data_IF_742142949207
#
_entry.id   IF_742142949207
#
_cell.length_a   1.000
_cell.length_b   1.000
_cell.length_c   1.000
_cell.angle_alpha   90.00
_cell.angle_beta   90.00
_cell.angle_gamma   90.00
#
_symmetry.space_group_name_H-M   'P 1'
#
loop_
_entity.id
_entity.type
_entity.pdbx_description
1 polymer ?
#
# COMPACT_ATOMS: atom_id res chain seq x y z
N UNK A 1 15.17 -11.64 23.02
CA UNK A 1 15.38 -9.84 23.56
C UNK A 1 16.00 -8.99 22.13
N UNK A 2 15.49 -8.49 21.67
CA UNK A 2 14.96 -7.99 20.29
C UNK A 2 15.64 -7.26 19.40
N UNK A 3 15.83 -7.65 18.18
CA UNK A 3 16.85 -7.42 16.83
C UNK A 3 16.08 -5.56 17.00
N UNK A 4 15.00 -5.46 17.69
CA UNK A 4 14.57 -4.09 17.22
C UNK A 4 15.15 -2.77 17.54
N UNK A 5 15.81 -2.88 19.14
CA UNK A 5 16.61 -2.31 19.50
C UNK A 5 18.22 -2.03 19.39
N UNK A 6 18.55 -3.05 18.02
CA UNK A 6 19.82 -3.12 17.82
C UNK A 6 19.57 -1.97 16.50
N UNK A 7 18.44 -2.70 15.60
CA UNK A 7 18.35 -1.27 14.75
C UNK A 7 17.84 0.14 15.04
N UNK A 8 17.48 0.41 15.87
CA UNK A 8 16.90 1.69 16.51
C UNK A 8 18.35 2.30 17.24
N UNK A 9 19.02 1.88 17.86
CA UNK A 9 20.55 1.73 17.81
C UNK A 9 21.54 2.42 16.54
N UNK A 10 21.30 2.03 15.52
CA UNK A 10 22.37 1.96 14.49
C UNK A 10 21.23 3.42 13.73
N UNK A 11 19.93 3.40 13.76
CA UNK A 11 19.43 4.80 13.48
C UNK A 11 19.63 5.73 14.09
N UNK A 12 19.82 5.82 15.19
CA UNK A 12 20.35 7.25 15.85
C UNK A 12 21.44 7.51 15.59
N UNK A 13 22.62 5.86 15.75
CA UNK A 13 24.31 6.40 14.61
C UNK A 13 24.38 6.62 13.77
N UNK A 14 23.01 6.37 13.10
CA UNK A 14 23.71 6.83 11.40
C UNK A 14 22.88 8.47 11.31
N UNK A 15 21.76 8.91 12.27
CA UNK A 15 21.60 10.15 12.71
C UNK A 15 22.73 11.08 13.17
N UNK A 16 23.76 10.32 13.94
CA UNK A 16 25.01 10.85 14.92
C UNK A 16 25.79 11.50 13.81
N UNK A 17 26.10 10.37 13.18
CA UNK A 17 27.30 10.17 11.77
C UNK A 17 27.22 11.42 10.86
N UNK A 18 25.82 11.95 10.65
CA UNK A 18 25.58 13.25 10.10
C UNK A 18 26.10 14.47 10.21
N UNK A 19 25.82 14.29 11.91
CA UNK A 19 26.51 15.55 12.92
C UNK A 19 28.15 15.28 13.22
N UNK A 20 28.86 14.31 12.72
CA UNK A 20 30.08 14.18 12.51
C UNK A 20 30.50 14.57 11.68
N UNK A 21 30.44 15.15 10.64
CA UNK A 21 30.84 15.13 9.53
C UNK A 21 31.33 16.59 9.15
N UNK A 22 30.65 17.64 9.87
CA UNK A 22 31.24 19.29 10.31
C UNK A 22 32.06 19.04 11.38
N UNK A 23 33.43 19.43 11.44
CA UNK A 23 34.71 19.53 12.63
C UNK A 23 34.08 19.89 14.29
N UNK A 24 34.45 19.57 14.96
CA UNK A 24 35.15 19.65 16.10
C UNK A 24 35.97 19.09 17.03
N UNK A 25 37.35 18.97 16.78
CA UNK A 25 38.26 17.94 17.90
C UNK A 25 37.38 18.14 19.62
N UNK A 26 37.37 16.86 20.15
CA UNK A 26 38.05 17.24 21.43
C UNK A 26 37.59 15.64 22.10
N UNK A 27 38.41 15.13 22.96
CA UNK A 27 38.35 13.95 24.27
C UNK A 27 37.41 13.46 25.06
N UNK A 28 37.08 12.29 25.02
CA UNK A 28 36.54 11.20 25.75
C UNK A 28 36.29 11.66 27.69
N UNK A 29 34.88 11.53 27.76
CA UNK A 29 34.81 11.07 29.00
C UNK A 29 33.89 10.45 29.12
N UNK A 30 33.81 9.56 30.04
CA UNK A 30 33.25 8.12 30.35
C UNK A 30 31.09 9.35 30.73
N UNK A 31 30.58 8.51 31.23
CA UNK A 31 29.06 8.41 31.24
C UNK A 31 28.74 8.37 33.04
N UNK A 32 28.34 9.12 33.67
CA UNK A 32 27.50 9.63 34.89
C UNK A 32 26.38 9.86 34.68
N UNK A 33 24.98 8.66 35.21
CA UNK A 33 23.58 9.11 35.36
C UNK A 33 23.03 10.36 35.51
N UNK A 34 22.30 10.89 35.16
CA UNK A 34 21.53 12.28 35.46
C UNK A 34 20.15 12.31 35.07
N UNK A 35 19.65 11.61 36.42
CA UNK A 35 18.15 12.01 36.48
C UNK A 35 17.36 13.32 36.17
N UNK A 36 16.45 13.15 35.13
CA UNK A 36 16.35 14.43 34.81
C UNK A 36 15.03 14.41 35.43
N UNK A 37 15.08 15.49 36.39
CA UNK A 37 13.27 15.80 37.54
C UNK A 37 13.79 18.02 36.86
N UNK A 38 13.02 18.12 36.45
CA UNK A 38 12.28 19.51 36.25
C UNK A 38 13.74 20.45 35.19
N UNK A 39 13.12 20.58 33.86
CA UNK A 39 12.50 21.63 33.05
C UNK A 39 11.96 21.96 32.23
N UNK A 40 10.39 22.55 32.91
CA UNK A 40 9.54 23.33 32.51
C UNK A 40 10.00 24.35 31.52
N UNK A 41 10.67 24.54 30.14
CA UNK A 41 10.88 25.72 29.20
C UNK A 41 9.54 26.10 28.91
N UNK A 42 8.83 27.00 29.63
CA UNK A 42 7.65 27.86 29.22
C UNK A 42 7.76 28.70 28.01
N UNK A 43 8.85 28.70 27.29
CA UNK A 43 8.75 29.72 26.19
C UNK A 43 8.57 29.78 24.59
N UNK A 44 8.86 28.63 24.14
CA UNK A 44 7.97 28.88 22.29
C UNK A 44 6.87 28.50 22.63
N UNK A 45 6.18 27.94 23.70
CA UNK A 45 4.42 27.54 23.71
C UNK A 45 3.52 28.80 23.83
N UNK A 46 3.84 29.92 24.22
CA UNK A 46 3.26 31.32 24.14
C UNK A 46 3.11 32.19 22.89
N UNK A 47 4.03 32.11 22.40
CA UNK A 47 4.38 32.58 20.99
C UNK A 47 3.28 32.56 20.04
N UNK A 48 3.46 31.41 19.70
CA UNK A 48 2.52 29.93 18.67
C UNK A 48 1.28 30.01 19.21
N UNK A 49 1.24 30.03 20.23
CA UNK A 49 -0.39 30.04 20.88
C UNK A 49 -1.11 31.42 20.61
N UNK A 50 -0.39 32.10 20.92
CA UNK A 50 -1.07 33.48 20.47
C UNK A 50 -1.41 33.74 18.64
N UNK A 51 -0.91 33.35 17.91
CA UNK A 51 -0.53 33.97 16.86
C UNK A 51 -1.82 32.74 15.65
N UNK A 52 -2.16 31.62 16.84
CA UNK A 52 -2.89 30.31 15.92
C UNK A 52 -4.18 30.81 16.90
N UNK A 53 -4.27 31.38 18.04
CA UNK A 53 -5.65 31.85 18.78
C UNK A 53 -6.36 32.58 18.12
N UNK A 54 -6.01 33.51 17.92
CA UNK A 54 -6.49 34.84 17.49
C UNK A 54 -7.23 34.45 16.16
N UNK A 55 -6.35 34.10 15.35
CA UNK A 55 -7.26 32.81 13.80
C UNK A 55 -8.30 32.11 13.99
N UNK A 56 -8.59 31.54 15.30
CA UNK A 56 -9.29 30.56 15.57
C UNK A 56 -10.88 31.32 16.54
N UNK A 57 -10.07 32.31 17.15
CA UNK A 57 -11.84 33.49 17.80
C UNK A 57 -12.53 34.05 17.12
N UNK A 58 -12.39 33.71 15.55
CA UNK A 58 -13.51 34.38 14.57
C UNK A 58 -14.38 33.73 14.06
N UNK A 59 -14.75 32.34 15.19
CA UNK A 59 -15.98 31.36 14.83
C UNK A 59 -16.14 30.63 15.83
N UNK A 60 -16.70 30.96 16.80
CA UNK A 60 -17.00 30.24 17.82
C UNK A 60 -18.16 28.53 17.57
N UNK A 61 -17.06 27.70 17.80
CA UNK A 61 -17.64 26.19 17.92
C UNK A 61 -16.08 25.49 17.79
N UNK A 62 -15.65 24.71 18.94
CA UNK A 62 -14.92 23.60 19.00
C UNK A 62 -15.17 22.33 17.43
N UNK A 63 -14.49 22.32 16.11
CA UNK A 63 -14.32 21.66 14.84
C UNK A 63 -14.05 19.84 15.51
N UNK A 64 -15.45 18.93 16.01
CA UNK A 64 -15.08 17.53 15.69
C UNK A 64 -14.80 17.39 14.66
N UNK A 65 -13.44 16.89 14.05
CA UNK A 65 -13.10 16.62 13.10
C UNK A 65 -13.59 14.78 12.58
N UNK A 66 -14.65 15.03 11.63
CA UNK A 66 -14.65 13.98 11.06
C UNK A 66 -14.40 13.82 9.91
N UNK A 67 -13.30 13.23 9.00
CA UNK A 67 -12.72 13.70 7.25
C UNK A 67 -14.35 13.21 6.66
N UNK A 68 -14.53 14.29 5.63
CA UNK A 68 -14.87 14.66 4.39
C UNK A 68 -14.94 16.18 4.56
N UNK A 69 -14.38 16.21 3.36
CA UNK A 69 -13.89 17.38 2.83
C UNK A 69 -13.61 18.82 3.67
N UNK A 70 -12.77 18.47 3.43
CA UNK A 70 -11.33 19.62 3.68
C UNK A 70 -10.01 19.29 3.42
N UNK A 71 -9.68 19.34 1.93
CA UNK A 71 -8.25 19.32 1.15
C UNK A 71 -7.47 20.50 1.95
N UNK A 72 -6.70 20.20 3.22
CA UNK A 72 -5.87 20.83 3.23
C UNK A 72 -5.14 21.14 2.61
N UNK A 73 -5.48 22.86 1.98
CA UNK A 73 -4.08 22.96 1.25
C UNK A 73 -2.74 23.32 2.07
N UNK A 74 -1.82 22.83 1.77
CA UNK A 74 -0.41 23.13 2.60
C UNK A 74 0.39 23.76 1.65
N UNK A 75 -0.12 24.53 0.47
CA UNK A 75 0.24 25.72 0.04
C UNK A 75 0.02 27.25 0.71
N UNK A 76 -0.67 26.94 1.80
CA UNK A 76 -1.00 28.34 2.77
C UNK A 76 -0.08 29.42 3.24
N UNK A 77 0.01 30.24 3.01
CA UNK A 77 0.73 31.31 3.49
C UNK A 77 1.41 31.15 4.90
N UNK A 78 0.72 30.55 5.92
CA UNK A 78 1.10 30.34 7.33
C UNK A 78 2.43 29.33 7.44
N UNK A 79 2.41 28.38 6.85
CA UNK A 79 3.69 27.18 6.65
C UNK A 79 5.04 28.17 6.04
N UNK A 80 4.58 29.11 4.80
CA UNK A 80 5.83 29.38 4.75
C UNK A 80 5.78 30.73 5.52
N UNK A 81 5.11 31.80 5.92
CA UNK A 81 5.41 32.60 7.17
C UNK A 81 5.91 31.65 8.11
N UNK A 82 5.71 30.71 8.73
CA UNK A 82 6.56 29.93 9.78
C UNK A 82 8.01 29.49 9.47
N UNK A 83 8.09 29.11 8.83
CA UNK A 83 9.50 28.69 8.44
C UNK A 83 10.49 30.26 7.75
N UNK A 84 9.81 30.98 7.14
CA UNK A 84 10.72 31.93 7.27
C UNK A 84 11.01 32.99 8.64
N UNK A 85 9.84 33.23 9.19
CA UNK A 85 9.47 33.56 10.53
C UNK A 85 10.49 33.00 12.04
N UNK A 86 11.02 31.46 11.57
CA UNK A 86 11.75 30.87 12.83
C UNK A 86 13.29 31.22 11.91
N UNK A 87 13.50 31.12 10.79
CA UNK A 87 14.86 31.43 10.00
C UNK A 87 15.61 30.36 10.49
N UNK A 88 16.82 30.53 11.34
CA UNK A 88 17.78 29.16 11.67
C UNK A 88 17.14 28.40 12.45
N UNK A 89 16.32 28.49 13.68
CA UNK A 89 15.80 28.19 14.91
C UNK A 89 14.71 27.08 14.00
N UNK A 90 14.25 26.76 12.94
CA UNK A 90 13.27 25.64 12.07
C UNK A 90 13.65 24.36 12.29
N UNK A 91 15.08 24.20 12.30
CA UNK A 91 15.97 22.96 12.77
C UNK A 91 15.31 22.34 14.33
N UNK A 92 15.96 22.82 15.07
CA UNK A 92 15.46 22.98 16.55
C UNK A 92 13.71 23.00 16.90
N UNK A 93 12.75 23.16 16.21
CA UNK A 93 11.57 23.30 16.11
C UNK A 93 11.45 22.07 15.39
N UNK A 94 11.75 21.30 14.71
CA UNK A 94 11.74 20.18 13.83
C UNK A 94 11.92 19.01 14.92
N UNK A 95 13.19 18.91 15.81
CA UNK A 95 13.93 18.17 16.59
C UNK A 95 12.91 18.29 17.86
N UNK A 96 12.18 19.33 17.91
CA UNK A 96 11.14 18.98 19.50
C UNK A 96 9.85 18.55 18.65
N UNK A 97 9.29 19.05 17.71
CA UNK A 97 8.26 17.85 17.27
C UNK A 97 8.55 16.76 16.95
N UNK A 98 9.67 16.03 16.29
CA UNK A 98 10.08 14.77 16.67
C UNK A 98 9.96 14.04 17.79
N UNK A 99 10.42 14.45 18.60
CA UNK A 99 10.39 14.50 20.06
C UNK A 99 9.48 13.89 20.84
N UNK A 100 8.42 15.16 20.93
CA UNK A 100 7.23 14.88 21.07
C UNK A 100 6.08 14.27 20.34
N UNK A 101 6.04 14.00 19.25
CA UNK A 101 5.45 13.28 18.48
C UNK A 101 5.85 11.55 18.86
N UNK A 102 7.11 11.14 18.83
CA UNK A 102 7.14 9.82 19.24
C UNK A 102 7.10 9.26 20.60
N UNK A 103 7.34 10.90 21.55
CA UNK A 103 6.71 10.27 22.95
C UNK A 103 5.29 9.98 23.06
N UNK A 104 4.43 10.89 22.36
CA UNK A 104 2.22 11.03 22.06
C UNK A 104 2.79 9.80 21.57
N UNK A 105 3.17 9.34 20.23
CA UNK A 105 2.76 7.92 19.90
C UNK A 105 3.38 6.53 20.77
N UNK A 106 4.70 6.56 21.33
CA UNK A 106 4.69 5.80 22.42
C UNK A 106 3.74 5.81 23.86
N UNK A 107 3.17 6.92 24.08
CA UNK A 107 2.01 7.16 24.88
C UNK A 107 0.55 6.45 24.65
N UNK A 108 0.38 5.97 23.35
CA UNK A 108 -0.53 6.12 22.73
C UNK A 108 -1.61 7.05 23.26
N UNK A 109 -1.51 8.70 22.86
CA UNK A 109 -1.66 9.97 22.90
C UNK A 109 -1.88 10.16 21.56
N UNK A 110 -3.15 9.93 20.88
CA UNK A 110 -3.18 10.60 19.51
C UNK A 110 -3.76 11.86 19.05
N UNK A 111 -4.67 13.11 20.01
CA UNK A 111 -4.98 13.96 19.64
C UNK A 111 -4.78 14.70 18.58
N UNK A 112 -3.27 15.06 18.93
CA UNK A 112 -2.80 16.25 17.88
C UNK A 112 -1.68 15.61 17.08
N UNK A 113 -1.43 14.45 17.01
CA UNK A 113 -0.21 13.45 16.46
C UNK A 113 -0.44 13.71 14.54
N UNK A 114 -1.46 13.62 14.49
CA UNK A 114 -1.38 13.63 12.60
C UNK A 114 -1.05 14.99 12.48
N UNK A 115 -1.75 16.36 13.21
CA UNK A 115 -1.40 17.97 13.10
C UNK A 115 0.38 17.96 13.42
N UNK A 116 0.85 17.31 14.33
CA UNK A 116 2.27 17.42 15.17
C UNK A 116 3.53 16.86 13.76
N UNK A 117 2.69 15.67 12.74
CA UNK A 117 3.29 15.02 11.83
C UNK A 117 3.18 16.33 10.27
N UNK A 118 1.87 16.91 10.10
CA UNK A 118 1.83 17.91 9.02
C UNK A 118 2.96 19.29 9.53
N UNK A 119 2.79 20.23 10.76
CA UNK A 119 3.57 20.79 11.11
C UNK A 119 5.29 20.45 10.78
N UNK A 120 5.89 18.99 11.00
CA UNK A 120 6.29 18.88 11.39
C UNK A 120 7.44 18.84 9.56
N UNK A 121 6.63 18.43 8.53
CA UNK A 121 6.16 18.28 7.51
C UNK A 121 6.68 19.90 6.65
N UNK A 122 5.89 20.71 6.86
CA UNK A 122 5.88 21.68 6.47
C UNK A 122 7.57 22.58 7.03
N UNK A 123 7.92 21.95 8.26
CA UNK A 123 8.64 22.40 8.24
C UNK A 123 10.34 21.89 7.90
N UNK A 124 10.13 21.43 7.59
CA UNK A 124 10.92 20.27 6.56
C UNK A 124 10.06 19.42 5.30
N UNK A 125 9.85 20.30 4.14
CA UNK A 125 9.11 19.59 3.40
C UNK A 125 9.84 19.10 2.06
N UNK A 126 11.02 19.39 1.63
CA UNK A 126 12.12 18.85 0.91
C UNK A 126 12.98 17.88 1.44
N UNK A 127 12.57 17.09 2.95
CA UNK A 127 13.24 15.90 3.24
C UNK A 127 12.59 15.00 2.94
N UNK A 128 12.83 13.87 2.17
CA UNK A 128 11.91 12.84 1.54
C UNK A 128 11.68 11.89 3.28
N UNK A 129 12.54 11.67 3.99
CA UNK A 129 12.79 10.94 5.22
C UNK A 129 11.55 11.49 6.11
N UNK A 130 10.99 12.95 6.34
CA UNK A 130 9.83 12.99 7.03
C UNK A 130 8.95 12.91 6.24
N UNK A 131 8.91 12.86 5.16
CA UNK A 131 7.31 11.81 4.40
C UNK A 131 7.19 10.07 4.82
N UNK A 132 8.58 9.97 4.24
CA UNK A 132 8.25 8.20 4.02
C UNK A 132 8.02 7.58 5.87
N UNK A 133 8.93 8.17 6.81
CA UNK A 133 9.14 8.06 8.33
C UNK A 133 7.29 8.11 8.40
N UNK A 134 6.73 9.26 8.14
CA UNK A 134 5.67 9.50 9.51
C UNK A 134 4.56 8.94 8.57
N UNK A 135 4.81 8.76 7.50
CA UNK A 135 3.58 7.71 6.21
C UNK A 135 3.70 6.63 7.22
N UNK A 136 5.08 6.15 7.54
CA UNK A 136 5.05 4.34 8.01
C UNK A 136 4.35 4.12 9.27
N UNK A 137 4.77 5.63 10.11
CA UNK A 137 4.39 5.79 11.44
C UNK A 137 2.58 5.22 11.47
N UNK A 138 1.97 6.70 10.65
CA UNK A 138 0.48 6.19 10.03
C UNK A 138 0.09 5.26 10.15
N UNK A 139 0.64 4.74 9.00
CA UNK A 139 0.04 3.12 8.13
C UNK A 139 0.11 1.98 8.76
N UNK A 140 1.68 2.17 10.09
CA UNK A 140 1.86 0.57 10.30
C UNK A 140 1.63 0.65 11.88
N UNK A 141 1.89 1.87 12.70
CA UNK A 141 2.59 1.84 13.83
C UNK A 141 1.13 2.18 14.48
N UNK A 142 0.63 3.54 14.21
CA UNK A 142 -0.65 3.94 14.68
C UNK A 142 -1.82 2.98 14.24
N UNK A 143 -2.25 2.81 13.06
CA UNK A 143 -3.21 1.73 12.44
C UNK A 143 -3.64 0.90 13.38
N UNK A 144 -2.40 0.05 13.55
CA UNK A 144 -2.36 -1.31 14.51
C UNK A 144 -3.46 -1.30 15.91
N UNK A 145 -3.26 0.60 16.86
CA UNK A 145 -3.91 0.49 18.14
C UNK A 145 -5.11 0.53 18.20
N UNK A 146 -6.15 0.67 17.08
CA UNK A 146 -7.10 0.39 17.23
C UNK A 146 -7.99 -0.84 16.79
N UNK A 147 -9.12 -0.90 17.74
CA UNK A 147 -10.07 -2.40 17.35
C UNK A 147 -10.73 -2.37 16.43
N UNK A 148 -11.21 -1.69 15.91
CA UNK A 148 -12.61 -1.35 14.39
C UNK A 148 -11.61 -1.24 13.18
N UNK A 149 -11.98 -2.05 12.38
CA UNK A 149 -11.08 -2.22 11.15
C UNK A 149 -11.42 -0.66 10.44
N UNK A 150 -12.67 -0.36 10.39
CA UNK A 150 -12.36 1.10 9.72
C UNK A 150 -11.85 2.33 10.54
N UNK A 151 -11.59 2.11 11.31
CA UNK A 151 -10.74 3.27 12.40
C UNK A 151 -9.48 2.88 11.98
N UNK A 152 -8.63 1.27 11.78
CA UNK A 152 -7.34 1.46 11.28
C UNK A 152 -7.18 1.94 9.87
N UNK A 153 -8.07 1.62 9.13
CA UNK A 153 -8.38 2.18 7.54
C UNK A 153 -7.83 3.60 7.27
N UNK A 154 -8.56 4.18 8.47
CA UNK A 154 -8.13 5.86 8.40
C UNK A 154 -6.88 6.14 8.52
N UNK A 155 -6.24 5.70 9.73
CA UNK A 155 -4.97 6.04 9.60
C UNK A 155 -4.33 5.33 8.49
N UNK A 156 -4.52 4.40 7.73
CA UNK A 156 -3.93 4.03 6.57
C UNK A 156 -4.30 5.24 5.52
N UNK A 157 -4.87 5.33 5.82
CA UNK A 157 -5.48 6.80 4.63
C UNK A 157 -4.48 7.69 4.79
N UNK A 158 -4.89 8.12 6.15
CA UNK A 158 -3.77 9.60 6.61
C UNK A 158 -2.54 9.37 6.13
N UNK A 159 -2.11 8.32 6.23
CA UNK A 159 -0.60 7.99 6.02
C UNK A 159 -0.53 7.80 4.48
N UNK A 160 -1.22 7.51 3.65
CA UNK A 160 -1.72 7.93 2.39
C UNK A 160 -1.28 9.10 1.47
N UNK A 161 -2.23 9.70 2.22
CA UNK A 161 -2.62 11.53 1.74
C UNK A 161 -1.25 11.92 2.11
N UNK A 162 -0.90 11.88 3.32
CA UNK A 162 0.35 12.69 3.97
C UNK A 162 1.53 11.96 3.28
N UNK A 163 1.66 10.90 2.60
CA UNK A 163 3.06 10.67 1.57
C UNK A 163 2.83 11.55 0.26
N UNK A 164 1.52 11.62 -0.12
CA UNK A 164 1.24 11.64 -1.37
C UNK A 164 1.29 13.12 -1.46
N UNK A 165 1.26 14.12 -0.59
CA UNK A 165 1.60 15.21 -0.08
C UNK A 165 3.28 15.22 -0.38
N UNK A 166 3.80 14.57 0.51
CA UNK A 166 5.34 13.75 0.04
C UNK A 166 5.91 14.26 -1.18
N UNK A 167 5.22 13.49 -1.92
CA UNK A 167 5.34 13.13 -3.67
C UNK A 167 4.82 14.28 -4.15
N UNK A 168 4.15 14.86 -4.03
CA UNK A 168 3.99 16.14 -4.47
C UNK A 168 4.84 17.40 -4.89
N UNK A 169 5.74 17.50 -3.30
CA UNK A 169 6.76 18.37 -2.81
C UNK A 169 8.32 17.74 -3.20
N UNK A 170 8.16 16.43 -3.48
CA UNK A 170 9.36 15.61 -3.86
C UNK A 170 9.51 14.86 -4.94
N UNK A 171 8.53 15.42 -6.11
CA UNK A 171 8.27 14.31 -7.01
C UNK A 171 8.70 13.23 -7.72
N UNK A 172 10.57 13.98 -7.96
CA UNK A 172 11.56 12.88 -8.60
C UNK A 172 12.28 11.63 -7.79
N UNK A 173 11.68 12.00 -6.32
CA UNK A 173 12.29 11.13 -5.22
C UNK A 173 12.16 9.67 -5.36
N UNK A 174 12.69 8.49 -5.43
CA UNK A 174 12.46 7.12 -5.84
C UNK A 174 12.20 6.50 -4.55
N UNK A 175 12.47 6.83 -3.24
CA UNK A 175 12.16 6.26 -2.06
C UNK A 175 10.73 6.30 -1.61
N UNK A 176 9.73 8.21 -1.98
CA UNK A 176 8.73 8.03 -1.76
C UNK A 176 7.44 7.39 -2.54
N UNK A 177 8.43 7.15 -3.57
CA UNK A 177 7.53 6.58 -4.97
C UNK A 177 7.36 5.13 -4.22
N UNK A 178 8.32 4.58 -4.05
CA UNK A 178 8.49 3.02 -3.67
C UNK A 178 7.75 2.62 -2.17
N UNK A 179 7.59 3.94 -1.29
CA UNK A 179 7.15 3.67 -0.17
C UNK A 179 5.68 3.53 -0.36
N UNK A 180 5.15 4.58 -1.20
CA UNK A 180 3.71 4.05 -1.44
C UNK A 180 3.34 2.93 -2.30
N UNK A 181 3.87 2.30 -3.22
CA UNK A 181 4.05 0.98 -3.46
C UNK A 181 3.77 0.08 -2.57
N UNK A 182 4.56 0.30 -1.97
CA UNK A 182 4.85 -0.40 -0.06
C UNK A 182 3.49 -0.60 0.77
N UNK A 183 2.91 0.42 0.45
CA UNK A 183 1.59 0.83 1.19
C UNK A 183 0.63 -0.45 0.45
N UNK A 184 0.45 0.02 -0.66
CA UNK A 184 -0.76 -0.15 -1.20
C UNK A 184 -0.38 -2.33 -1.32
N UNK A 185 1.03 -2.17 -1.65
CA UNK A 185 1.26 -4.19 -2.38
C UNK A 185 1.29 -5.02 -0.62
N UNK A 186 1.93 -4.16 0.68
CA UNK A 186 1.86 -5.00 1.63
C UNK A 186 0.78 -4.53 2.89
N UNK A 187 0.81 -3.55 3.23
CA UNK A 187 0.08 -2.75 4.18
C UNK A 187 -1.83 -3.09 3.54
N UNK A 188 -1.76 -3.12 2.44
CA UNK A 188 -3.27 -3.07 2.00
C UNK A 188 -3.48 -4.84 1.42
N UNK A 189 -2.89 -4.69 0.08
CA UNK A 189 -3.09 -6.24 -0.64
C UNK A 189 -2.65 -7.06 -0.01
N UNK A 190 -1.31 -7.19 0.63
CA UNK A 190 -0.77 -8.99 1.15
C UNK A 190 -0.72 -8.53 2.88
N UNK A 191 -2.20 -7.85 3.24
CA UNK A 191 -2.14 -8.10 4.44
C UNK A 191 -2.10 -9.44 5.25
N UNK A 192 -1.46 -9.46 6.07
CA UNK A 192 -1.80 -10.83 6.72
C UNK A 192 -3.05 -10.86 7.85
N UNK A 193 -3.56 -10.00 7.95
CA UNK A 193 -4.56 -9.90 9.04
C UNK A 193 -6.10 -9.76 7.50
N UNK A 194 -6.82 -10.93 7.50
CA UNK A 194 -7.85 -11.44 6.12
C UNK A 194 -8.76 -10.53 6.43
N UNK A 195 -9.46 -10.03 7.89
CA UNK A 195 -10.27 -9.09 7.64
C UNK A 195 -10.14 -7.46 7.16
N UNK A 196 -8.47 -7.20 7.93
CA UNK A 196 -8.35 -5.85 7.12
C UNK A 196 -7.80 -5.67 5.78
N UNK A 197 -7.14 -6.84 5.45
CA UNK A 197 -7.15 -7.04 3.55
C UNK A 197 -8.53 -6.90 3.02
N UNK A 198 -9.74 -8.02 3.01
CA UNK A 198 -10.85 -7.73 2.67
C UNK A 198 -11.69 -6.01 2.39
N UNK A 199 -11.65 -5.48 3.76
CA UNK A 199 -11.66 -4.12 4.05
C UNK A 199 -11.32 -3.05 3.37
N UNK A 200 -9.57 -3.33 3.44
CA UNK A 200 -8.91 -2.36 2.92
C UNK A 200 -9.32 -1.99 1.24
N UNK A 201 -9.22 -3.46 0.81
CA UNK A 201 -9.07 -3.41 -1.01
C UNK A 201 -10.10 -3.24 -1.29
N UNK A 202 -11.06 -2.91 -0.60
CA UNK A 202 -12.47 -2.73 -1.04
C UNK A 202 -12.94 -1.29 -0.92
N UNK A 203 -12.30 -0.60 0.05
CA UNK A 203 -12.18 0.74 0.50
C UNK A 203 -11.43 1.42 -0.30
N UNK A 204 -10.19 0.92 -1.02
CA UNK A 204 -9.63 1.72 -1.96
C UNK A 204 -10.43 1.70 -3.36
N UNK A 205 -11.01 0.28 -3.82
CA UNK A 205 -11.80 0.17 -4.56
C UNK A 205 -12.62 1.16 -4.97
N UNK A 206 -13.37 1.68 -3.76
CA UNK A 206 -14.93 2.57 -3.81
C UNK A 206 -13.73 4.02 -3.55
N UNK A 207 -13.07 4.38 -3.16
CA UNK A 207 -12.32 5.86 -2.95
C UNK A 207 -11.61 6.01 -4.06
N UNK A 208 -10.80 4.76 -4.61
CA UNK A 208 -9.43 5.50 -5.57
C UNK A 208 -9.90 4.59 -6.89
N UNK A 209 -10.66 3.65 -6.90
CA UNK A 209 -11.16 3.27 -8.70
C UNK A 209 -10.27 2.14 -8.68
N UNK A 210 -10.01 1.92 -8.37
CA UNK A 210 -8.97 0.94 -9.07
C UNK A 210 -8.09 0.22 -7.61
N UNK A 211 -7.50 -1.12 -8.32
CA UNK A 211 -7.33 -2.58 -7.24
C UNK A 211 -6.11 -1.91 -6.56
N UNK A 212 -5.51 -2.14 -5.39
CA UNK A 212 -4.63 -2.29 -4.50
C UNK A 212 -3.30 -2.73 -5.55
N UNK A 213 -3.32 -4.08 -5.87
CA UNK A 213 -1.85 -4.22 -6.61
C UNK A 213 -1.81 -3.87 -7.67
N UNK A 214 -2.49 -3.05 -8.82
CA UNK A 214 -2.85 -2.16 -9.80
C UNK A 214 -1.94 -1.30 -9.04
N UNK A 215 -2.52 -0.50 -8.35
CA UNK A 215 -1.76 0.61 -7.48
C UNK A 215 -0.28 0.78 -7.58
N UNK A 216 -0.13 -0.36 -6.30
CA UNK A 216 1.07 -0.96 -6.09
C UNK A 216 2.16 -1.05 -7.58
N UNK A 217 1.63 -1.79 -8.28
CA UNK A 217 2.57 -1.92 -9.88
C UNK A 217 2.56 -0.58 -10.33
N UNK A 218 2.16 0.30 -10.48
CA UNK A 218 1.84 1.88 -11.13
C UNK A 218 2.76 2.85 -10.19
N UNK A 219 3.03 2.50 -8.64
CA UNK A 219 3.83 3.62 -7.94
C UNK A 219 5.33 2.84 -7.90
N UNK A 220 5.42 1.42 -8.11
CA UNK A 220 6.58 0.79 -8.45
C UNK A 220 7.34 1.04 -9.37
N UNK A 221 6.19 1.07 -10.51
CA UNK A 221 6.77 1.06 -12.43
C UNK A 221 6.98 3.27 -12.11
N UNK A 222 6.78 3.49 -11.58
CA UNK A 222 7.25 4.99 -11.70
C UNK A 222 8.46 5.26 -10.46
N UNK A 223 8.40 4.38 -9.74
CA UNK A 223 9.89 4.23 -9.09
C UNK A 223 11.40 4.14 -9.42
N UNK A 224 11.05 2.94 -10.06
CA UNK A 224 11.83 2.29 -11.31
C UNK A 224 12.34 3.13 -12.13
N UNK A 225 11.27 3.59 -13.68
CA UNK A 225 11.39 5.09 -14.69
C UNK A 225 12.17 5.63 -13.88
N UNK A 226 11.78 6.50 -12.63
CA UNK A 226 12.36 7.65 -11.83
C UNK A 226 14.19 7.57 -11.62
N UNK A 227 14.49 6.22 -11.37
CA UNK A 227 15.53 5.55 -10.74
C UNK A 227 16.46 5.43 -12.50
N UNK A 228 15.85 4.89 -13.10
CA UNK A 228 16.58 4.40 -14.13
C UNK A 228 16.93 6.19 -15.10
N UNK A 229 16.10 6.99 -15.21
CA UNK A 229 16.26 8.49 -15.62
C UNK A 229 17.46 8.54 -14.77
N UNK A 230 17.40 9.05 -13.58
CA UNK A 230 18.23 9.94 -12.83
C UNK A 230 19.78 8.81 -12.37
N UNK A 231 19.68 7.66 -13.01
CA UNK A 231 21.12 7.13 -12.50
C UNK A 231 20.70 7.22 -10.68
N UNK A 232 19.76 7.38 -10.29
CA UNK A 232 20.50 7.32 -8.68
C UNK A 232 20.45 6.07 -8.00
N UNK A 233 21.41 6.01 -7.83
CA UNK A 233 22.08 4.81 -6.66
C UNK A 233 21.80 5.14 -5.50
N UNK A 234 20.62 4.25 -4.81
CA UNK A 234 20.63 3.97 -3.48
C UNK A 234 20.81 3.06 -2.69
N UNK A 235 21.08 2.96 -1.46
CA UNK A 235 21.75 2.21 -0.93
C UNK A 235 20.44 0.62 -0.83
N UNK A 236 19.53 0.74 -0.27
CA UNK A 236 18.47 0.10 -0.16
C UNK A 236 17.25 -0.12 -1.51
N UNK A 237 17.38 0.14 -2.30
CA UNK A 237 16.65 -0.10 -4.21
C UNK A 237 17.62 0.26 -5.04
N UNK A 238 18.71 -1.01 -5.21
CA UNK A 238 19.57 -1.72 -6.69
C UNK A 238 18.28 -1.54 -7.41
N UNK A 239 18.69 -1.25 -8.40
CA UNK A 239 17.76 -1.17 -9.80
C UNK A 239 17.17 -2.88 -10.07
N UNK A 240 17.73 -3.72 -9.79
CA UNK A 240 17.09 -5.24 -9.67
C UNK A 240 16.23 -5.37 -8.85
N UNK A 241 16.50 -4.73 -7.48
CA UNK A 241 15.71 -4.83 -6.83
C UNK A 241 14.16 -4.43 -6.77
N UNK A 242 13.98 -2.69 -7.44
CA UNK A 242 12.76 -1.94 -7.76
C UNK A 242 12.75 -2.42 -8.60
N UNK A 243 13.11 -3.41 -10.19
CA UNK A 243 12.23 -3.74 -11.16
C UNK A 243 11.72 -4.96 -10.42
N UNK A 244 11.86 -5.81 -9.76
CA UNK A 244 11.77 -7.33 -9.38
C UNK A 244 10.34 -7.03 -8.59
N UNK A 245 10.33 -5.85 -7.36
CA UNK A 245 8.92 -5.13 -6.93
C UNK A 245 7.93 -4.91 -7.45
N UNK A 246 8.12 -4.63 -8.71
CA UNK A 246 7.29 -4.12 -9.79
C UNK A 246 6.76 -5.37 -10.58
N UNK A 247 7.70 -5.81 -10.86
CA UNK A 247 7.26 -7.42 -11.53
C UNK A 247 6.28 -8.30 -10.95
N UNK A 248 6.94 -8.42 -9.70
CA UNK A 248 5.77 -9.07 -8.70
C UNK A 248 4.33 -8.71 -7.80
N UNK A 249 4.08 -6.61 -8.30
CA UNK A 249 3.26 -6.53 -7.85
C UNK A 249 2.25 -6.42 -9.31
N UNK A 250 2.47 -6.42 -10.51
CA UNK A 250 1.64 -6.91 -11.61
C UNK A 250 1.51 -8.45 -11.47
N UNK A 251 2.48 -9.28 -11.27
CA UNK A 251 2.16 -10.59 -10.97
C UNK A 251 1.12 -11.38 -10.08
N UNK A 252 1.29 -10.40 -8.92
CA UNK A 252 -0.02 -10.45 -7.69
C UNK A 252 -1.41 -10.02 -8.43
N UNK A 253 -1.16 -8.88 -9.11
CA UNK A 253 -2.50 -8.31 -9.79
C UNK A 253 -3.03 -9.81 -10.77
N UNK A 254 -2.07 -9.95 -11.74
CA UNK A 254 -2.84 -10.96 -11.99
C UNK A 254 -3.42 -12.49 -11.45
N UNK A 255 -3.15 -12.67 -10.38
CA UNK A 255 -3.17 -13.87 -9.67
C UNK A 255 -4.42 -13.47 -8.58
N UNK A 256 -4.66 -11.96 -8.34
CA UNK A 256 -6.10 -11.58 -7.78
C UNK A 256 -6.91 -11.44 -8.66
N UNK A 257 -6.73 -11.11 -10.15
CA UNK A 257 -7.65 -10.63 -10.56
C UNK A 257 -8.21 -12.59 -11.45
N UNK A 258 -7.30 -13.37 -12.04
CA UNK A 258 -7.83 -14.53 -11.56
C UNK A 258 -8.89 -15.01 -10.53
N UNK A 259 -8.33 -14.65 -9.30
CA UNK A 259 -8.74 -15.73 -8.57
C UNK A 259 -10.38 -15.08 -8.08
N UNK A 260 -10.84 -13.18 -8.40
CA UNK A 260 -11.82 -12.87 -8.53
C UNK A 260 -12.76 -13.22 -9.96
N UNK A 261 -12.19 -13.56 -10.64
CA UNK A 261 -12.94 -14.22 -11.48
C UNK A 261 -13.02 -15.58 -11.43
N UNK A 262 -13.03 -16.80 -11.16
CA UNK A 262 -13.04 -17.59 -10.53
C UNK A 262 -14.20 -17.56 -9.87
N UNK A 263 -14.32 -17.00 -8.36
CA UNK A 263 -15.06 -16.59 -7.56
C UNK A 263 -16.33 -16.15 -8.74
N UNK A 264 -16.92 -15.36 -9.00
CA UNK A 264 -17.92 -14.92 -10.05
C UNK A 264 -18.19 -15.99 -10.97
N UNK A 265 -17.59 -16.21 -11.59
CA UNK A 265 -18.08 -18.10 -12.72
C UNK A 265 -18.43 -19.13 -12.09
N UNK A 266 -17.70 -19.25 -10.72
CA UNK A 266 -17.85 -20.34 -9.77
C UNK A 266 -19.69 -19.89 -8.90
N UNK A 267 -19.88 -19.07 -8.74
CA UNK A 267 -21.07 -18.28 -8.00
C UNK A 267 -22.22 -18.50 -9.16
N UNK A 268 -22.38 -18.29 -10.24
CA UNK A 268 -23.16 -18.24 -11.77
C UNK A 268 -23.55 -19.95 -12.19
N UNK A 269 -22.33 -20.88 -11.51
CA UNK A 269 -21.86 -22.26 -11.92
C UNK A 269 -23.09 -23.00 -10.77
N UNK A 270 -22.87 -22.00 -9.81
CA UNK A 270 -23.79 -22.82 -8.07
C UNK A 270 -24.95 -22.46 -8.02
N UNK A 271 -25.12 -21.03 -8.65
CA UNK A 271 -26.67 -21.10 -9.16
C UNK A 271 -27.46 -21.55 -9.98
N UNK A 272 -26.50 -21.60 -11.46
CA UNK A 272 -27.10 -22.87 -12.15
C UNK A 272 -27.80 -24.06 -11.54
N UNK A 273 -26.41 -24.44 -10.90
CA UNK A 273 -27.00 -26.71 -9.94
C UNK A 273 -27.84 -25.88 -9.09
N UNK A 274 -28.33 -24.80 -8.63
CA UNK A 274 -29.35 -24.68 -7.56
C UNK A 274 -30.77 -25.02 -7.94
N UNK A 275 -30.38 -24.43 -8.99
CA UNK A 275 -32.09 -23.86 -9.64
C UNK A 275 -32.74 -22.87 -8.94
N UNK A 276 -34.28 -22.05 -9.28
CA UNK A 276 -34.58 -21.51 -8.49
C UNK A 276 -35.18 -22.09 -7.70
N UNK A 277 -35.72 -20.97 -6.87
CA UNK A 277 -36.43 -21.36 -5.21
C UNK A 277 -37.22 -22.54 -5.97
N UNK A 278 -37.74 -23.10 -5.16
CA UNK A 278 -39.20 -23.83 -5.01
C UNK A 278 -40.77 -23.01 -4.62
N UNK A 279 -41.61 -22.86 -5.85
CA UNK A 279 -42.31 -22.28 -5.56
C UNK A 279 -42.29 -21.02 -6.26
N UNK A 280 -40.87 -20.71 -6.95
CA UNK A 280 -40.88 -19.10 -7.55
C UNK A 280 -41.81 -19.26 -8.69
N UNK A 281 -42.44 -18.12 -8.60
CA UNK A 281 -43.13 -17.64 -10.19
C UNK A 281 -42.18 -17.18 -11.16
N UNK A 282 -42.92 -16.58 -12.56
CA UNK A 282 -42.25 -16.25 -13.53
C UNK A 282 -40.97 -15.04 -13.10
N UNK A 283 -41.69 -14.09 -12.11
CA UNK A 283 -40.91 -12.84 -11.74
C UNK A 283 -39.56 -13.48 -10.85
N UNK A 284 -39.85 -13.96 -10.28
CA UNK A 284 -38.88 -14.73 -9.36
C UNK A 284 -38.03 -15.65 -10.36
N UNK A 285 -38.18 -16.32 -11.03
CA UNK A 285 -37.60 -17.14 -11.95
C UNK A 285 -36.51 -16.42 -13.02
N UNK A 286 -37.58 -15.13 -13.70
CA UNK A 286 -36.61 -14.80 -14.11
C UNK A 286 -35.43 -13.65 -13.61
N UNK A 287 -35.46 -13.40 -12.62
CA UNK A 287 -34.59 -12.80 -11.52
C UNK A 287 -33.54 -13.20 -11.25
N UNK A 288 -33.47 -14.66 -10.64
CA UNK A 288 -32.92 -15.86 -10.74
C UNK A 288 -32.04 -15.66 -12.18
N UNK A 289 -32.52 -16.21 -13.52
CA UNK A 289 -31.73 -16.08 -14.40
C UNK A 289 -30.79 -15.00 -14.65
N UNK A 290 -31.81 -13.54 -14.41
CA UNK A 290 -31.06 -12.50 -14.19
C UNK A 290 -29.47 -12.53 -13.80
N UNK A 291 -29.52 -13.24 -12.14
CA UNK A 291 -28.45 -13.06 -11.38
C UNK A 291 -27.13 -13.84 -12.25
N UNK A 292 -27.82 -15.48 -12.10
CA UNK A 292 -26.61 -16.47 -13.50
C UNK A 292 -26.01 -15.80 -14.32
N UNK A 293 -26.54 -14.90 -15.41
CA UNK A 293 -26.43 -13.67 -16.52
C UNK A 293 -25.27 -12.90 -16.03
N UNK A 294 -25.66 -12.06 -15.02
CA UNK A 294 -24.98 -11.21 -13.91
C UNK A 294 -23.74 -11.66 -13.68
N UNK A 295 -23.44 -12.41 -13.02
CA UNK A 295 -22.53 -12.98 -12.53
C UNK A 295 -21.58 -13.96 -13.24
N UNK A 296 -22.26 -14.71 -14.26
CA UNK A 296 -21.16 -14.97 -15.16
C UNK A 296 -20.40 -14.23 -16.22
N UNK A 297 -21.21 -12.87 -16.44
CA UNK A 297 -20.76 -11.79 -17.10
C UNK A 297 -19.70 -10.71 -16.61
N UNK A 298 -19.90 -10.51 -15.52
CA UNK A 298 -18.54 -9.67 -14.54
C UNK A 298 -17.71 -10.69 -13.84
N UNK A 299 -17.56 -12.51 -13.99
CA UNK A 299 -16.76 -13.62 -14.54
C UNK A 299 -15.83 -13.39 -15.73
N UNK A 300 -16.38 -13.11 -16.50
CA UNK A 300 -15.97 -12.97 -17.44
C UNK A 300 -15.63 -12.07 -17.96
N UNK A 301 -15.55 -10.57 -17.81
CA UNK A 301 -14.96 -9.17 -17.93
C UNK A 301 -13.82 -9.07 -16.75
N UNK A 302 -13.82 -9.58 -15.53
CA UNK A 302 -12.67 -10.13 -14.44
C UNK A 302 -11.37 -11.28 -15.33
N UNK A 303 -12.16 -12.18 -15.85
CA UNK A 303 -11.33 -13.46 -16.54
C UNK A 303 -10.29 -12.40 -17.62
N UNK A 304 -11.22 -11.66 -18.56
CA UNK A 304 -10.24 -11.11 -19.40
C UNK A 304 -9.12 -10.37 -19.01
N UNK A 305 -9.70 -9.37 -17.91
CA UNK A 305 -8.53 -8.93 -17.30
C UNK A 305 -7.37 -9.27 -16.60
N UNK A 306 -7.34 -10.68 -15.82
CA UNK A 306 -6.76 -11.60 -15.77
C UNK A 306 -5.83 -11.97 -16.68
N UNK A 307 -6.33 -12.05 -18.02
CA UNK A 307 -5.09 -11.97 -18.81
C UNK A 307 -4.51 -11.17 -19.85
N UNK A 308 -5.15 -10.55 -19.58
CA UNK A 308 -4.07 -8.88 -20.26
C UNK A 308 -3.35 -8.82 -18.75
N UNK A 309 -3.35 -9.02 -17.44
CA UNK A 309 -2.60 -9.24 -16.30
C UNK A 309 -1.28 -9.89 -16.05
N UNK A 310 -1.80 -11.50 -16.81
CA UNK A 310 -0.71 -12.13 -16.94
C UNK A 310 0.22 -12.25 -18.43
N UNK A 311 -0.20 -11.82 -19.21
CA UNK A 311 0.45 -11.03 -20.62
C UNK A 311 1.20 -10.34 -20.07
N UNK A 312 1.09 -8.93 -19.65
CA UNK A 312 1.92 -7.77 -18.77
C UNK A 312 2.63 -8.45 -17.99
N UNK A 313 2.45 -9.18 -16.91
CA UNK A 313 3.36 -9.88 -15.95
C UNK A 313 4.36 -10.81 -16.52
N UNK A 314 4.06 -11.49 -18.10
CA UNK A 314 4.92 -12.25 -18.55
C UNK A 314 6.19 -11.32 -19.13
N UNK A 315 5.18 -10.01 -19.62
CA UNK A 315 6.57 -8.93 -20.48
C UNK A 315 7.25 -8.44 -19.58
N UNK A 316 6.78 -7.88 -18.25
CA UNK A 316 7.46 -7.82 -17.27
C UNK A 316 8.77 -8.42 -16.95
N UNK A 317 7.86 -9.85 -16.51
CA UNK A 317 9.57 -10.74 -16.47
C UNK A 317 10.69 -10.83 -17.59
N UNK A 318 9.81 -11.04 -18.52
CA UNK A 318 10.96 -10.91 -19.48
C UNK A 318 12.02 -9.39 -19.92
N UNK A 319 11.47 -8.52 -19.74
CA UNK A 319 12.10 -6.92 -19.84
C UNK A 319 13.26 -6.84 -18.67
N UNK A 320 12.70 -7.43 -17.16
CA UNK A 320 13.42 -7.68 -15.70
C UNK A 320 14.84 -9.40 -16.28
N UNK A 321 14.55 -9.91 -17.00
CA UNK A 321 15.69 -10.90 -17.50
C UNK A 321 16.80 -10.19 -18.63
N UNK A 322 16.04 -9.70 -19.39
CA UNK A 322 16.88 -8.44 -20.26
C UNK A 322 17.28 -7.84 -19.80
N UNK A 323 16.92 -7.11 -19.08
CA UNK A 323 18.27 -6.46 -17.83
C UNK A 323 19.17 -6.73 -17.01
N UNK A 324 18.84 -7.42 -16.47
CA UNK A 324 19.59 -8.41 -15.25
C UNK A 324 19.35 -9.90 -15.52
N UNK A 325 20.06 -10.23 -17.01
CA UNK A 325 20.31 -12.05 -17.08
C UNK A 325 20.69 -12.89 -15.88
N UNK A 326 20.80 -12.34 -14.66
CA UNK A 326 21.50 -13.15 -13.73
C UNK A 326 20.41 -13.01 -12.55
N UNK A 327 19.24 -12.94 -12.78
CA UNK A 327 18.24 -12.39 -11.58
C UNK A 327 17.18 -14.10 -12.15
N UNK A 328 17.64 -14.74 -11.06
CA UNK A 328 17.31 -15.70 -10.84
C UNK A 328 15.03 -15.98 -10.86
N UNK A 329 15.32 -14.88 -10.01
CA UNK A 329 13.20 -14.23 -10.15
C UNK A 329 12.90 -14.45 -11.46
N UNK A 330 13.65 -13.66 -12.27
CA UNK A 330 13.43 -13.44 -13.64
C UNK A 330 12.91 -14.25 -14.34
N UNK A 331 13.38 -15.49 -14.47
CA UNK A 331 13.48 -16.55 -15.13
C UNK A 331 12.24 -17.20 -14.46
N UNK A 332 12.24 -17.82 -12.79
CA UNK A 332 11.33 -18.49 -12.67
C UNK A 332 9.80 -18.04 -12.61
N UNK A 333 10.13 -16.66 -12.20
CA UNK A 333 8.62 -16.18 -12.45
C UNK A 333 7.88 -15.64 -13.48
N UNK A 334 8.78 -15.57 -14.30
CA UNK A 334 8.60 -15.07 -15.77
C UNK A 334 8.51 -16.63 -16.38
N UNK A 335 8.81 -17.97 -16.33
CA UNK A 335 7.89 -18.85 -16.81
C UNK A 335 6.58 -19.43 -16.45
N UNK A 336 6.69 -19.32 -14.44
CA UNK A 336 5.50 -19.41 -13.83
C UNK A 336 3.69 -18.38 -14.62
N UNK A 337 4.62 -17.12 -14.79
CA UNK A 337 3.32 -16.15 -15.47
C UNK A 337 3.29 -16.70 -17.22
N UNK A 338 4.05 -17.16 -17.97
CA UNK A 338 3.74 -17.55 -19.19
C UNK A 338 3.01 -19.33 -18.93
N UNK A 339 3.40 -19.70 -18.23
CA UNK A 339 2.52 -20.93 -17.53
C UNK A 339 0.76 -20.79 -17.27
N UNK A 340 0.73 -19.45 -16.52
CA UNK A 340 -0.18 -19.25 -15.69
C UNK A 340 -1.06 -18.49 -16.67
N UNK A 341 -0.76 -17.83 -17.65
CA UNK A 341 -1.20 -17.22 -18.73
C UNK A 341 -1.97 -18.20 -19.84
N UNK A 342 -1.17 -19.10 -20.48
CA UNK A 342 -1.71 -20.20 -21.63
C UNK A 342 -2.73 -21.16 -20.52
N UNK A 343 -2.47 -21.29 -19.28
CA UNK A 343 -3.51 -22.18 -18.23
C UNK A 343 -4.90 -21.90 -18.34
N UNK A 344 -4.90 -20.15 -17.91
CA UNK A 344 -6.44 -19.30 -18.10
C UNK A 344 -6.58 -19.24 -19.56
N UNK A 345 -5.80 -18.64 -20.30
CA UNK A 345 -6.54 -18.60 -21.62
C UNK A 345 -7.03 -19.99 -22.53
N UNK A 346 -6.71 -21.04 -21.79
CA UNK A 346 -7.26 -22.48 -22.03
C UNK A 346 -8.56 -22.91 -21.55
N UNK A 347 -8.40 -22.29 -20.16
CA UNK A 347 -9.93 -21.92 -19.47
C UNK A 347 -11.05 -21.09 -20.05
N UNK A 348 -10.31 -19.97 -20.75
CA UNK A 348 -11.65 -19.07 -20.82
C UNK A 348 -11.98 -19.52 -22.51
N UNK A 349 -11.44 -19.81 -23.36
CA UNK A 349 -12.13 -20.68 -24.21
C UNK A 349 -12.91 -21.45 -24.25
N UNK A 350 -13.28 -22.04 -23.30
CA UNK A 350 -14.53 -22.96 -22.55
C UNK A 350 -15.32 -22.15 -21.53
N UNK A 351 -15.15 -21.22 -21.21
CA UNK A 351 -15.68 -20.04 -20.33
C UNK A 351 -16.83 -19.66 -20.62
N UNK A 352 -17.80 -20.48 -21.93
CA UNK A 352 -19.14 -19.33 -22.50
C UNK A 352 -20.41 -20.33 -21.75
N UNK A 353 -21.28 -18.82 -21.97
CA UNK A 353 -22.62 -19.27 -21.67
C UNK A 353 -23.49 -21.06 -21.55
N UNK A 354 -22.88 -21.06 -23.01
CA UNK A 354 -23.40 -22.27 -23.78
C UNK A 354 -22.77 -23.52 -22.59
N UNK A 355 -21.41 -23.92 -22.41
CA UNK A 355 -20.89 -24.68 -21.35
C UNK A 355 -21.76 -24.60 -19.86
N UNK A 356 -21.65 -23.68 -19.69
CA UNK A 356 -22.60 -23.31 -18.09
C UNK A 356 -24.21 -23.86 -18.03
N UNK A 357 -24.51 -23.74 -19.47
CA UNK A 357 -26.09 -24.51 -19.89
C UNK A 357 -26.07 -25.99 -20.01
N UNK A 358 -25.15 -26.66 -20.61
CA UNK A 358 -25.01 -27.87 -20.74
C UNK A 358 -24.75 -28.87 -20.41
N UNK A 359 -23.10 -28.17 -18.85
CA UNK A 359 -22.78 -28.94 -18.31
C UNK A 359 -21.93 -28.17 -17.35
N UNK A 360 -23.18 -27.66 -16.02
CA UNK A 360 -23.08 -26.44 -15.21
C UNK A 360 -21.90 -27.43 -13.78
N UNK A 361 -21.99 -28.60 -14.07
CA UNK A 361 -20.75 -29.66 -13.14
C UNK A 361 -20.12 -29.59 -13.48
N UNK A 362 -19.42 -29.95 -14.87
CA UNK A 362 -18.19 -29.89 -14.95
C UNK A 362 -17.29 -28.69 -15.12
N UNK A 363 -18.38 -27.76 -15.49
CA UNK A 363 -17.85 -26.01 -15.38
C UNK A 363 -17.52 -25.63 -14.36
N UNK A 364 -18.15 -25.86 -13.10
CA UNK A 364 -17.76 -25.72 -11.63
C UNK A 364 -16.48 -26.66 -10.82
N UNK A 365 -15.94 -27.78 -11.72
CA UNK A 365 -15.15 -28.48 -11.39
C UNK A 365 -14.03 -27.89 -12.09
N UNK A 366 -13.97 -27.69 -13.49
CA UNK A 366 -12.94 -26.44 -13.87
C UNK A 366 -12.30 -25.34 -13.05
N UNK A 367 -13.70 -24.75 -12.80
CA UNK A 367 -13.48 -23.22 -11.95
C UNK A 367 -12.71 -23.71 -10.60
N UNK A 368 -13.56 -25.15 -9.80
CA UNK A 368 -12.47 -25.06 -8.98
C UNK A 368 -11.08 -25.51 -8.74
N UNK A 369 -10.59 -26.34 -10.44
CA UNK A 369 -9.24 -27.15 -10.24
C UNK A 369 -8.37 -25.59 -10.55
N UNK A 370 -9.03 -24.10 -11.10
CA UNK A 370 -7.99 -23.24 -11.04
C UNK A 370 -7.70 -22.12 -9.77
N UNK A 371 -8.74 -22.78 -9.02
CA UNK A 371 -8.42 -21.56 -7.34
C UNK A 371 -7.66 -22.40 -6.73
N UNK A 372 -7.66 -24.08 -7.16
CA UNK A 372 -7.17 -25.38 -6.36
C UNK A 372 -5.58 -25.88 -6.69
N UNK A 373 -5.25 -25.50 -7.72
CA UNK A 373 -4.13 -26.12 -8.56
C UNK A 373 -3.31 -24.72 -9.73
N UNK A 374 -2.39 -24.67 -9.54
CA UNK A 374 -1.05 -24.06 -10.02
C UNK A 374 -1.49 -22.28 -10.27
N UNK A 375 -2.42 -21.99 -10.59
CA UNK A 375 -1.84 -20.50 -10.77
C UNK A 375 -2.35 -19.52 -9.56
N UNK A 376 -2.57 -20.19 -8.04
CA UNK A 376 -2.88 -19.02 -7.06
C UNK A 376 -1.48 -19.43 -5.72
N UNK A 377 -1.71 -20.64 -5.69
CA UNK A 377 -0.87 -21.53 -3.95
C UNK A 377 0.37 -22.21 -4.17
N UNK A 378 0.57 -22.36 -5.10
CA UNK A 378 2.52 -22.95 -4.93
C UNK A 378 3.23 -21.46 -5.03
N UNK A 379 4.28 -21.94 -4.66
CA UNK A 379 5.80 -21.11 -4.64
C UNK A 379 6.24 -22.23 -5.63
N UNK A 380 6.77 -21.84 -7.06
CA UNK A 380 6.68 -22.24 -8.16
C UNK A 380 8.26 -23.66 -7.77
N UNK A 381 8.76 -23.63 -6.68
CA UNK A 381 9.70 -23.99 -6.60
C UNK A 381 9.53 -26.24 -6.85
N UNK A 382 9.13 -26.58 -7.28
CA UNK A 382 8.18 -27.99 -7.27
C UNK A 382 6.73 -28.35 -7.58
N UNK A 383 6.82 -28.39 -9.44
CA UNK A 383 5.05 -28.32 -10.37
C UNK A 383 5.45 -29.12 -11.32
N UNK A 384 5.30 -30.60 -10.97
CA UNK A 384 5.07 -31.34 -12.36
C UNK A 384 3.51 -30.77 -12.70
N UNK A 385 3.08 -31.35 -14.19
CA UNK A 385 1.83 -30.96 -14.57
C UNK A 385 1.12 -31.66 -14.74
N UNK A 386 -0.14 -31.47 -13.79
CA UNK A 386 -1.47 -32.09 -13.40
C UNK A 386 -2.87 -31.06 -13.33
N UNK A 387 -3.13 -30.51 -14.42
CA UNK A 387 -4.35 -29.91 -14.64
C UNK A 387 -5.18 -31.14 -15.34
N UNK A 388 -5.91 -31.43 -14.80
CA UNK A 388 -6.62 -32.76 -15.28
C UNK A 388 -7.63 -32.57 -16.21
N UNK A 389 -7.11 -32.47 -17.80
CA UNK A 389 -7.40 -33.22 -19.10
C UNK A 389 -8.86 -34.23 -18.61
N UNK A 390 -9.83 -33.75 -18.63
CA UNK A 390 -11.11 -34.22 -18.72
C UNK A 390 -11.30 -34.02 -20.18
N UNK A 391 -11.18 -35.01 -21.11
CA UNK A 391 -11.32 -35.17 -22.22
C UNK A 391 -12.73 -35.39 -22.27
N UNK A 392 -13.68 -35.14 -23.32
CA UNK A 392 -14.90 -35.25 -23.49
C UNK A 392 -15.99 -36.29 -23.04
#
# INVERSE_FOLDING_TARGET
MNHSLRQAALLIAAGAVFAATYHLETRVVEPRRLRMQGYRAALPHALLHAASYDAARAGGQSPRFLPGEQRLDISDLPSRAAALSLGGLRGFFAVYLWIEAEDEKNLKIHDDLLDKYYRLASLQPNIPFVWSHNSWNLTHNLSVQWSTVERRYDWVRYGIDFLAEGIRRNPGNVELQEVMGRIYFWRIANNGNEADREYFCRKVIEDDGADALLMAYQWYDRARRIQDETSASHPMFQPVILHDQACHAMHAYAKEMTRQAMTRLGAAAELKLAGPPAGADAAARQEYDIRIREAFQDGRRLLDRALDAWQAARDEWAAQYRRFPDDGNAVIFGQGAARAGGLLEAFAAHATPEQLESDPHSFQVRVRSVLQYDLLVKPFMNLEPRIHTVEP
#
